data_IF_695122668729
#
_entry.id   IF_695122668729
#
_cell.length_a   1.000
_cell.length_b   1.000
_cell.length_c   1.000
_cell.angle_alpha   90.00
_cell.angle_beta   90.00
_cell.angle_gamma   90.00
#
_symmetry.space_group_name_H-M   'P 1'
#
loop_
_entity.id
_entity.type
_entity.pdbx_description
1 polymer ?
#
# COMPACT_ATOMS: atom_id res chain seq x y z
N UNK A 1 23.48 -10.81 31.14
CA UNK A 1 22.11 -10.05 31.08
C UNK A 1 21.11 -9.87 29.94
N UNK A 2 19.90 -10.74 30.14
CA UNK A 2 18.95 -10.62 28.67
C UNK A 2 18.96 -11.51 27.35
N UNK A 3 19.17 -12.96 27.85
CA UNK A 3 18.52 -13.83 27.92
C UNK A 3 16.82 -13.12 27.33
N UNK A 4 16.67 -14.15 25.74
CA UNK A 4 16.14 -13.83 25.20
C UNK A 4 14.71 -14.94 24.95
N UNK A 5 14.16 -14.97 27.27
CA UNK A 5 13.56 -16.22 27.29
C UNK A 5 11.97 -15.60 27.80
N UNK A 6 11.58 -14.38 26.94
CA UNK A 6 10.17 -13.88 27.06
C UNK A 6 9.33 -13.73 25.82
N UNK A 7 8.93 -14.91 25.41
CA UNK A 7 7.89 -15.89 24.02
C UNK A 7 7.81 -16.98 24.28
N UNK A 8 8.03 -17.68 25.27
CA UNK A 8 7.63 -18.84 25.40
C UNK A 8 6.14 -19.12 25.79
N UNK A 9 5.61 -19.31 24.30
CA UNK A 9 4.08 -19.91 24.67
C UNK A 9 4.46 -21.07 25.08
N UNK A 10 3.18 -21.01 25.79
CA UNK A 10 2.74 -22.59 26.97
C UNK A 10 3.01 -23.63 26.13
N UNK A 11 3.93 -24.82 26.37
CA UNK A 11 3.89 -25.83 25.64
C UNK A 11 3.32 -27.03 24.61
N UNK A 12 1.76 -26.62 25.68
CA UNK A 12 0.72 -27.29 24.66
C UNK A 12 0.39 -26.32 23.48
N UNK A 13 0.44 -25.15 23.57
CA UNK A 13 -0.04 -24.29 22.56
C UNK A 13 0.89 -24.07 21.41
N UNK A 14 2.86 -24.46 21.34
CA UNK A 14 3.05 -24.47 20.64
C UNK A 14 3.49 -25.19 19.58
N UNK A 15 2.84 -27.03 20.78
CA UNK A 15 2.76 -27.92 20.14
C UNK A 15 1.85 -27.78 18.73
N UNK A 16 0.17 -27.54 18.97
CA UNK A 16 -0.98 -26.97 17.80
C UNK A 16 -0.71 -25.83 17.09
N UNK A 17 -0.24 -24.99 17.20
CA UNK A 17 0.66 -23.81 16.45
C UNK A 17 1.52 -24.82 15.08
N UNK A 18 2.79 -25.34 15.51
CA UNK A 18 3.09 -26.59 14.51
C UNK A 18 2.86 -27.49 13.47
N UNK A 19 1.15 -27.34 13.81
CA UNK A 19 0.43 -28.03 12.65
C UNK A 19 0.09 -27.50 11.40
N UNK A 20 0.71 -28.29 10.33
CA UNK A 20 0.76 -28.13 8.76
C UNK A 20 -1.03 -26.90 8.26
N UNK A 21 -2.23 -27.36 9.15
CA UNK A 21 -3.13 -27.44 9.12
C UNK A 21 -3.26 -25.56 10.21
N UNK A 22 -2.53 -25.26 11.11
CA UNK A 22 -2.70 -24.30 11.59
C UNK A 22 -1.41 -23.63 10.93
N UNK A 23 -0.87 -23.83 10.58
CA UNK A 23 0.02 -22.69 9.60
C UNK A 23 -0.36 -22.13 8.60
N UNK A 24 -0.76 -22.98 7.45
CA UNK A 24 -2.15 -22.51 6.33
C UNK A 24 -3.21 -21.79 7.30
N UNK A 25 -3.83 -22.02 8.57
CA UNK A 25 -5.05 -20.72 8.75
C UNK A 25 -4.23 -19.85 9.33
N UNK A 26 -2.97 -19.45 9.87
CA UNK A 26 -2.51 -18.54 10.48
C UNK A 26 -1.85 -17.52 8.93
N UNK A 27 -1.66 -18.61 8.13
CA UNK A 27 -1.09 -17.72 6.35
C UNK A 27 -2.49 -17.23 6.02
N UNK A 28 -3.26 -17.51 5.85
CA UNK A 28 -4.81 -17.19 5.50
C UNK A 28 -5.81 -16.28 6.20
N UNK A 29 -5.26 -15.98 7.37
CA UNK A 29 -5.99 -15.05 8.20
C UNK A 29 -5.27 -14.20 7.94
N UNK A 30 -3.91 -13.79 8.46
CA UNK A 30 -2.94 -13.05 7.87
C UNK A 30 -3.10 -12.12 6.83
N UNK A 31 -3.59 -13.08 5.77
CA UNK A 31 -4.13 -12.31 4.35
C UNK A 31 -5.00 -11.79 4.41
N UNK A 32 -6.44 -12.29 5.11
CA UNK A 32 -7.39 -11.80 5.20
C UNK A 32 -7.86 -10.55 5.99
N UNK A 33 -6.57 -10.40 7.36
CA UNK A 33 -6.11 -9.19 7.69
C UNK A 33 -5.77 -7.72 6.88
N UNK A 34 -4.92 -8.45 6.33
CA UNK A 34 -4.61 -7.32 5.61
C UNK A 34 -5.26 -6.99 4.24
N UNK A 35 -6.18 -7.55 3.31
CA UNK A 35 -7.26 -7.05 3.01
C UNK A 35 -8.14 -6.21 3.84
N UNK A 36 -8.50 -6.35 5.02
CA UNK A 36 -9.52 -5.97 5.92
C UNK A 36 -8.75 -4.23 6.33
N UNK A 37 -7.07 -4.51 6.01
CA UNK A 37 -6.25 -2.84 6.38
C UNK A 37 -6.82 -2.41 5.03
N UNK A 38 -6.49 -2.89 3.72
CA UNK A 38 -6.45 -2.44 2.80
C UNK A 38 -7.89 -1.37 2.88
N UNK A 39 -9.06 -2.07 2.39
CA UNK A 39 -10.43 -1.73 2.43
C UNK A 39 -10.53 -0.59 4.03
N UNK A 40 -10.04 -0.57 4.99
CA UNK A 40 -10.42 0.35 6.01
C UNK A 40 -9.77 1.59 5.89
N UNK A 41 -8.11 1.38 5.01
CA UNK A 41 -7.77 2.46 4.73
C UNK A 41 -8.36 3.36 3.45
N UNK A 42 -9.09 2.55 2.48
CA UNK A 42 -9.67 3.35 1.67
C UNK A 42 -11.08 4.19 2.40
N UNK A 43 -11.32 3.24 3.67
CA UNK A 43 -13.24 3.72 4.08
C UNK A 43 -13.61 5.43 4.33
N UNK A 44 -12.28 6.25 4.65
CA UNK A 44 -12.23 6.84 5.17
C UNK A 44 -12.57 8.21 3.90
N UNK A 45 -12.61 7.83 2.62
CA UNK A 45 -13.27 8.10 1.28
C UNK A 45 -14.42 8.01 0.85
N UNK A 46 -15.24 7.15 0.96
CA UNK A 46 -16.65 6.58 1.00
C UNK A 46 -17.48 7.54 1.74
N UNK A 47 -17.43 8.44 2.41
CA UNK A 47 -18.38 9.56 2.83
C UNK A 47 -18.35 10.85 2.09
N UNK A 48 -17.19 10.12 0.42
CA UNK A 48 -16.67 11.90 -0.03
C UNK A 48 -16.07 12.59 0.13
N UNK A 49 -15.19 13.18 -0.70
CA UNK A 49 -14.47 13.92 -0.37
C UNK A 49 -15.09 15.53 0.22
N UNK A 50 -14.58 16.21 1.20
CA UNK A 50 -15.08 17.51 1.41
C UNK A 50 -14.37 18.73 0.82
N UNK A 51 -12.94 18.56 0.17
CA UNK A 51 -12.41 19.74 -0.13
C UNK A 51 -12.51 19.19 -2.28
N UNK A 52 -13.14 20.11 -2.80
CA UNK A 52 -13.18 19.98 -4.31
C UNK A 52 -11.67 20.14 -4.73
N UNK A 53 -11.29 19.12 -6.40
CA UNK A 53 -10.07 19.13 -6.63
C UNK A 53 -9.36 20.17 -6.78
N UNK A 54 -9.69 21.32 -7.19
CA UNK A 54 -9.37 23.02 -7.50
C UNK A 54 -9.26 23.71 -5.92
N UNK A 55 -9.25 23.15 -5.31
CA UNK A 55 -9.95 24.13 -3.64
C UNK A 55 -8.29 23.82 -3.09
N UNK A 56 -7.70 24.67 -1.95
CA UNK A 56 -6.28 24.19 -1.21
C UNK A 56 -6.92 24.83 0.05
N UNK A 57 -6.22 23.76 1.25
CA UNK A 57 -6.57 24.21 2.64
C UNK A 57 -6.44 26.12 3.04
N UNK A 58 -5.76 26.73 1.85
CA UNK A 58 -5.58 28.57 2.08
C UNK A 58 -7.24 29.05 1.57
N UNK A 59 -7.98 28.23 0.83
CA UNK A 59 -9.34 28.60 0.27
C UNK A 59 -10.31 27.88 0.64
N UNK A 60 -10.52 27.58 2.24
CA UNK A 60 -11.19 27.46 2.52
C UNK A 60 -12.28 28.48 2.88
N UNK A 61 -14.02 28.28 2.45
CA UNK A 61 -15.05 29.02 2.21
C UNK A 61 -15.42 29.80 3.88
N UNK A 62 -15.67 30.98 3.94
CA UNK A 62 -16.34 31.03 5.41
C UNK A 62 -17.05 30.39 6.63
N UNK A 63 -16.57 29.15 6.91
CA UNK A 63 -17.89 28.31 7.98
C UNK A 63 -17.75 27.23 8.55
N UNK A 64 -16.71 26.74 7.75
CA UNK A 64 -15.60 25.61 8.82
C UNK A 64 -14.67 25.73 9.39
N UNK A 65 -14.21 25.07 10.45
CA UNK A 65 -13.29 25.32 11.74
C UNK A 65 -12.11 25.65 11.06
N UNK A 66 -11.79 26.89 11.32
CA UNK A 66 -10.37 27.08 10.80
C UNK A 66 -9.32 26.62 11.64
N UNK A 67 -8.54 25.95 11.88
CA UNK A 67 -7.26 25.07 11.96
C UNK A 67 -6.52 26.32 11.28
N UNK A 68 -6.09 27.07 12.42
CA UNK A 68 -4.83 27.73 12.47
C UNK A 68 -3.69 27.24 11.55
N UNK A 69 -3.58 26.90 10.02
CA UNK A 69 -2.47 26.57 9.98
C UNK A 69 -1.38 27.51 9.62
N UNK A 70 -0.11 27.23 9.69
CA UNK A 70 1.18 28.10 9.60
C UNK A 70 0.37 28.65 8.09
N UNK A 71 0.74 30.16 8.01
CA UNK A 71 0.73 30.91 6.92
C UNK A 71 2.15 30.34 6.07
N UNK A 72 3.17 29.31 5.99
CA UNK A 72 3.92 29.28 5.21
C UNK A 72 3.87 27.76 4.58
N UNK A 73 2.94 27.32 5.65
CA UNK A 73 2.72 25.45 5.10
C UNK A 73 2.06 25.27 3.69
N UNK A 74 3.06 24.53 2.85
CA UNK A 74 2.73 24.09 1.84
C UNK A 74 1.55 23.19 1.84
N UNK A 75 0.76 23.38 0.80
CA UNK A 75 -0.36 22.13 0.45
C UNK A 75 0.00 20.91 0.13
N UNK A 76 1.42 20.70 -0.44
CA UNK A 76 1.59 19.68 -0.39
C UNK A 76 2.25 19.11 0.66
N UNK A 77 2.89 19.38 1.42
CA UNK A 77 2.79 19.47 3.03
C UNK A 77 1.58 18.44 3.85
N UNK A 78 0.36 18.96 3.76
CA UNK A 78 -0.67 18.48 4.20
C UNK A 78 -1.52 17.71 3.66
N UNK A 79 -0.91 16.98 2.01
CA UNK A 79 -1.57 15.86 1.50
C UNK A 79 -0.58 14.63 1.28
N UNK A 80 0.64 14.57 1.39
CA UNK A 80 1.46 13.81 1.58
C UNK A 80 1.91 13.21 3.03
N UNK A 81 1.53 13.77 4.23
CA UNK A 81 1.77 12.71 5.40
C UNK A 81 1.23 11.15 5.56
N UNK A 82 2.40 10.27 5.81
CA UNK A 82 1.98 9.04 5.78
C UNK A 82 0.64 9.00 7.11
N UNK A 83 -0.17 8.09 7.00
CA UNK A 83 -1.04 7.67 8.00
C UNK A 83 -0.70 6.54 8.79
N UNK A 84 -1.25 6.29 9.86
CA UNK A 84 -0.89 4.99 10.85
C UNK A 84 -1.17 3.89 10.62
N UNK A 85 -2.24 4.11 9.28
CA UNK A 85 -2.86 2.81 8.52
C UNK A 85 -2.33 2.55 7.21
N UNK A 86 -1.44 3.53 6.74
CA UNK A 86 0.03 3.71 5.62
C UNK A 86 0.80 2.75 6.38
N UNK A 87 1.15 3.32 7.68
CA UNK A 87 2.77 2.79 8.22
C UNK A 87 2.34 1.08 8.73
N UNK A 88 1.23 0.87 9.03
CA UNK A 88 0.69 -0.67 9.36
C UNK A 88 0.87 -1.21 8.36
N UNK A 89 0.10 -0.79 6.93
CA UNK A 89 0.16 -1.45 5.54
C UNK A 89 2.19 -2.10 5.24
N UNK A 90 2.48 -0.60 4.67
CA UNK A 90 4.15 -0.68 4.47
C UNK A 90 5.00 -1.47 5.58
N UNK A 91 4.81 -2.02 6.88
CA UNK A 91 5.35 -2.50 7.68
C UNK A 91 4.88 -4.13 7.07
N UNK A 92 3.33 -4.52 6.99
CA UNK A 92 3.01 -5.56 6.61
C UNK A 92 3.38 -6.17 5.33
N UNK A 93 3.44 -5.79 4.25
CA UNK A 93 4.07 -5.51 2.90
C UNK A 93 5.48 -6.19 3.25
N UNK A 94 6.13 -5.88 4.00
CA UNK A 94 7.86 -5.82 4.50
C UNK A 94 7.55 -7.10 5.02
N UNK A 95 6.67 -7.55 5.62
CA UNK A 95 7.16 -9.25 6.41
C UNK A 95 6.49 -10.15 5.17
N UNK A 96 5.88 -9.73 4.04
CA UNK A 96 5.11 -10.23 2.98
C UNK A 96 6.23 -10.36 2.13
N UNK A 97 7.58 -9.51 1.92
CA UNK A 97 8.44 -9.26 0.92
C UNK A 97 9.24 -10.65 1.65
N UNK A 98 9.74 -10.48 2.89
CA UNK A 98 10.59 -10.79 3.31
C UNK A 98 10.13 -12.65 3.59
N UNK A 99 8.94 -12.87 3.57
CA UNK A 99 8.47 -14.17 3.69
C UNK A 99 8.98 -14.62 2.24
N UNK A 100 8.40 -14.31 1.53
CA UNK A 100 8.17 -14.61 -0.49
C UNK A 100 10.42 -14.73 -1.06
N UNK A 101 11.29 -13.39 -0.25
CA UNK A 101 12.34 -13.63 -0.40
C UNK A 101 12.55 -15.53 -0.21
N UNK A 102 12.24 -15.49 1.79
CA UNK A 102 13.09 -16.87 2.15
C UNK A 102 12.64 -18.04 0.86
N UNK A 103 11.07 -17.66 0.89
CA UNK A 103 10.63 -18.60 -0.38
C UNK A 103 11.69 -19.19 -1.42
N UNK A 104 11.69 -17.94 -2.25
CA UNK A 104 12.68 -18.33 -3.66
C UNK A 104 14.16 -18.47 -2.60
N UNK A 105 14.93 -17.99 -2.20
CA UNK A 105 15.92 -18.56 -1.28
C UNK A 105 15.86 -20.51 -1.17
N UNK A 106 14.76 -20.69 -0.61
CA UNK A 106 14.49 -22.22 -0.53
C UNK A 106 14.63 -22.95 -1.75
N UNK A 107 13.44 -22.79 -2.33
CA UNK A 107 13.36 -23.55 -3.62
C UNK A 107 14.37 -23.27 -4.84
N UNK A 108 15.34 -22.39 -4.96
CA UNK A 108 15.51 -21.71 -6.25
C UNK A 108 14.77 -20.78 -7.01
N UNK A 109 15.81 -19.74 -8.08
CA UNK A 109 14.60 -19.02 -8.08
C UNK A 109 13.70 -19.51 -9.70
N UNK A 110 14.73 -20.30 -10.22
CA UNK A 110 14.01 -21.13 -11.34
C UNK A 110 12.97 -22.43 -11.25
N UNK A 111 12.62 -22.66 -10.28
CA UNK A 111 11.94 -23.20 -9.44
C UNK A 111 10.72 -22.55 -9.31
N UNK A 112 11.05 -21.38 -8.99
CA UNK A 112 9.66 -20.28 -8.16
C UNK A 112 9.09 -20.06 -9.28
N UNK A 113 9.64 -19.42 -9.98
CA UNK A 113 9.11 -18.45 -11.58
C UNK A 113 8.45 -19.16 -12.47
N UNK A 114 8.50 -20.83 -12.83
CA UNK A 114 7.60 -21.64 -13.10
C UNK A 114 6.19 -21.69 -12.36
N UNK A 115 5.95 -21.36 -11.52
CA UNK A 115 4.38 -21.10 -11.37
C UNK A 115 3.93 -20.19 -11.66
N UNK A 116 3.19 -19.83 -12.01
CA UNK A 116 2.54 -18.81 -12.35
C UNK A 116 2.32 -17.50 -11.34
N UNK A 117 1.53 -18.56 -10.66
CA UNK A 117 0.93 -17.54 -9.11
C UNK A 117 1.95 -16.99 -8.34
N UNK A 118 3.29 -17.98 -8.12
CA UNK A 118 4.53 -17.43 -7.39
C UNK A 118 4.97 -16.09 -8.24
N UNK A 119 5.02 -16.10 -9.54
CA UNK A 119 4.68 -15.13 -10.46
C UNK A 119 4.09 -13.63 -10.00
N UNK A 120 2.84 -13.66 -10.15
CA UNK A 120 1.20 -13.18 -9.20
C UNK A 120 1.85 -12.25 -8.37
N UNK A 121 2.36 -12.78 -6.95
CA UNK A 121 2.94 -12.60 -5.97
C UNK A 121 4.19 -12.14 -5.58
N UNK A 122 5.12 -11.97 -6.37
CA UNK A 122 6.21 -11.25 -6.85
C UNK A 122 5.76 -10.22 -7.34
N UNK A 123 5.05 -10.24 -8.42
CA UNK A 123 4.41 -8.83 -9.02
C UNK A 123 4.00 -7.97 -8.55
N UNK A 124 2.90 -8.86 -7.37
CA UNK A 124 2.18 -7.91 -6.76
C UNK A 124 2.64 -6.81 -5.46
N UNK A 125 4.12 -8.04 -4.92
CA UNK A 125 4.55 -6.91 -4.01
C UNK A 125 5.85 -6.04 -4.48
N UNK A 126 6.22 -6.57 -5.74
CA UNK A 126 6.86 -5.20 -6.57
C UNK A 126 6.31 -4.47 -6.65
N UNK A 127 4.92 -3.97 -7.29
CA UNK A 127 3.83 -3.11 -7.37
C UNK A 127 3.85 -2.11 -6.10
N UNK A 128 3.23 -2.75 -5.34
CA UNK A 128 3.38 -2.02 -3.78
C UNK A 128 4.85 -1.09 -3.44
N UNK A 129 5.49 -1.82 -3.53
CA UNK A 129 7.57 -1.16 -3.16
C UNK A 129 7.70 -0.51 -4.03
N UNK A 130 6.82 -0.01 -5.48
CA UNK A 130 7.46 0.93 -6.30
C UNK A 130 6.33 2.19 -5.78
N UNK A 131 4.95 1.75 -5.58
CA UNK A 131 4.03 2.66 -5.53
C UNK A 131 4.63 3.40 -3.94
N UNK A 132 4.97 2.41 -2.99
CA UNK A 132 5.68 3.23 -1.80
C UNK A 132 6.68 4.35 -1.83
N UNK A 133 8.01 3.61 -2.84
CA UNK A 133 9.09 4.45 -3.11
C UNK A 133 8.96 5.85 -3.99
N UNK A 134 7.57 5.87 -4.78
CA UNK A 134 6.97 7.11 -5.38
C UNK A 134 6.63 7.82 -4.22
N UNK A 135 5.74 7.34 -3.40
CA UNK A 135 5.24 8.23 -2.55
C UNK A 135 6.20 8.82 -1.46
N UNK A 136 7.77 7.65 -1.17
CA UNK A 136 8.36 8.70 -0.46
C UNK A 136 9.30 9.41 -0.89
N UNK A 137 9.20 9.56 -2.19
CA UNK A 137 9.77 10.18 -3.05
C UNK A 137 9.66 11.88 -3.39
N UNK A 138 8.08 11.68 -3.51
CA UNK A 138 7.00 12.91 -3.36
C UNK A 138 6.87 13.58 -2.01
N UNK A 139 7.28 12.74 -0.96
CA UNK A 139 7.41 13.26 0.83
C UNK A 139 8.81 13.83 0.43
N UNK A 140 9.57 13.48 0.33
CA UNK A 140 11.00 14.08 0.41
C UNK A 140 10.73 15.38 -0.31
N UNK A 141 10.38 15.48 -1.56
CA UNK A 141 10.49 17.02 -2.19
C UNK A 141 9.54 17.82 -1.98
N UNK A 142 8.71 17.50 -1.18
CA UNK A 142 8.14 18.42 -0.46
C UNK A 142 8.18 18.91 1.22
N UNK A 143 9.53 18.33 1.53
CA UNK A 143 9.42 18.48 2.39
C UNK A 143 10.66 19.24 2.51
N UNK A 144 11.37 19.01 1.33
CA UNK A 144 12.69 20.02 1.08
C UNK A 144 12.31 21.68 0.78
N UNK A 145 11.01 21.39 -0.17
CA UNK A 145 10.93 22.77 -0.72
C UNK A 145 9.94 22.84 0.68
N UNK A 146 9.40 22.89 1.48
CA UNK A 146 8.96 23.13 3.25
C UNK A 146 10.21 23.90 3.72
N UNK A 147 11.33 23.11 3.57
CA UNK A 147 12.35 23.83 4.45
C UNK A 147 12.80 25.07 3.98
N UNK A 148 12.73 24.77 2.70
CA UNK A 148 13.21 26.07 1.47
C UNK A 148 12.65 27.39 2.01
N UNK A 149 10.88 26.99 1.95
CA UNK A 149 10.22 27.95 1.82
C UNK A 149 10.32 28.93 3.89
N UNK A 150 10.58 27.78 4.83
CA UNK A 150 10.85 28.39 6.19
C UNK A 150 12.05 29.27 6.25
N UNK A 151 13.29 28.69 5.54
CA UNK A 151 14.37 29.48 5.27
C UNK A 151 14.64 30.60 4.63
N UNK A 152 13.78 30.88 3.10
CA UNK A 152 14.55 32.07 2.80
C UNK A 152 13.24 33.03 2.45
N UNK A 153 12.26 32.69 2.64
CA UNK A 153 10.78 33.54 2.25
C UNK A 153 9.56 33.39 3.87
N UNK A 154 9.45 35.29 3.74
CA UNK A 154 8.70 35.48 5.11
C UNK A 154 7.08 35.44 4.88
N UNK A 155 6.99 34.98 3.04
CA UNK A 155 5.48 35.27 2.75
C UNK A 155 5.08 34.15 1.64
N UNK A 156 4.63 33.69 0.99
CA UNK A 156 4.04 32.65 0.16
C UNK A 156 3.67 33.37 -1.12
N UNK A 157 3.44 34.52 -1.50
CA UNK A 157 3.50 35.30 -2.74
C UNK A 157 4.34 35.74 -3.84
N UNK A 158 5.60 35.17 -3.23
CA UNK A 158 7.33 35.15 -4.17
C UNK A 158 7.90 34.36 -4.27
N UNK A 159 7.19 33.14 -4.49
CA UNK A 159 8.10 31.97 -4.35
C UNK A 159 8.69 31.30 -6.32
N UNK A 160 10.13 31.22 -5.82
CA UNK A 160 10.12 30.35 -6.99
C UNK A 160 9.19 29.57 -7.75
N UNK A 161 9.40 29.52 -9.28
CA UNK A 161 8.59 28.11 -9.95
C UNK A 161 8.71 27.38 -9.42
N UNK A 162 9.99 26.59 -9.09
CA UNK A 162 9.83 25.00 -8.64
C UNK A 162 9.35 24.72 -7.19
N UNK A 163 9.37 26.22 -6.27
CA UNK A 163 8.94 25.53 -5.07
C UNK A 163 7.38 26.02 -4.97
N UNK A 164 6.96 27.03 -5.61
CA UNK A 164 4.95 27.46 -5.95
C UNK A 164 4.56 26.26 -6.56
N UNK A 165 5.03 25.56 -7.49
CA UNK A 165 4.52 24.15 -7.42
C UNK A 165 3.94 23.27 -6.75
N UNK A 166 4.74 23.28 -5.67
CA UNK A 166 4.10 22.06 -3.97
C UNK A 166 3.09 23.41 -3.13
N UNK A 167 2.48 24.55 -3.94
CA UNK A 167 1.14 25.27 -3.28
C UNK A 167 0.08 24.96 -4.84
N UNK A 168 0.17 23.98 -5.42
CA UNK A 168 -0.44 24.24 -6.75
C UNK A 168 -2.03 23.35 -5.91
N UNK A 169 -3.05 22.99 -6.29
CA UNK A 169 -4.00 22.06 -6.33
C UNK A 169 -3.90 20.94 -6.99
N UNK A 170 -4.95 19.72 -7.03
CA UNK A 170 -4.20 18.53 -8.12
C UNK A 170 -4.88 18.66 -9.13
N UNK A 171 -5.63 19.42 -9.54
CA UNK A 171 -6.09 19.80 -11.14
C UNK A 171 -4.17 20.56 -11.78
N UNK A 172 -3.62 21.32 -10.84
CA UNK A 172 -2.35 21.74 -12.00
C UNK A 172 -0.93 20.65 -11.99
N UNK A 173 -1.48 19.53 -11.22
CA UNK A 173 -0.17 18.99 -11.28
C UNK A 173 0.09 18.49 -12.64
N UNK A 174 1.40 18.14 -12.08
CA UNK A 174 1.88 17.66 -13.97
C UNK A 174 1.23 16.02 -13.79
N UNK A 175 1.08 15.74 -15.18
CA UNK A 175 1.04 14.04 -15.31
C UNK A 175 1.77 13.15 -14.83
N UNK A 176 3.04 13.29 -14.66
CA UNK A 176 4.14 12.49 -14.03
C UNK A 176 4.65 13.03 -12.71
N UNK A 177 3.67 13.69 -11.86
CA UNK A 177 3.83 13.62 -10.54
C UNK A 177 3.40 12.15 -10.05
N UNK A 178 5.02 12.06 -8.94
CA UNK A 178 5.23 10.73 -8.29
C UNK A 178 4.07 10.75 -7.59
N UNK A 179 3.33 11.93 -6.90
CA UNK A 179 1.88 11.46 -6.31
C UNK A 179 1.31 10.43 -7.03
N UNK A 180 0.61 11.03 -8.34
CA UNK A 180 -0.06 10.35 -9.20
C UNK A 180 0.04 8.99 -9.23
N UNK A 181 1.35 8.95 -9.80
CA UNK A 181 2.10 7.64 -10.42
C UNK A 181 1.81 6.72 -8.90
N UNK A 182 2.07 7.18 -7.71
CA UNK A 182 2.00 6.01 -6.48
C UNK A 182 0.36 5.70 -6.16
N UNK A 183 -0.48 6.87 -6.30
CA UNK A 183 -1.74 6.25 -6.12
C UNK A 183 -2.68 5.24 -7.21
N UNK A 184 -1.83 5.33 -9.01
CA UNK A 184 -1.96 4.47 -9.60
C UNK A 184 -1.70 3.06 -9.71
N UNK A 185 -0.32 2.94 -8.95
CA UNK A 185 0.08 1.59 -8.48
C UNK A 185 -0.50 1.04 -7.38
N UNK A 186 -0.60 1.91 -6.72
CA UNK A 186 -1.37 1.66 -5.33
C UNK A 186 -2.64 0.73 -5.57
N UNK A 187 -3.56 1.49 -6.68
CA UNK A 187 -4.70 0.89 -6.84
C UNK A 187 -4.62 -0.36 -7.48
N UNK A 188 -3.88 -0.65 -8.72
CA UNK A 188 -3.13 -1.87 -9.08
C UNK A 188 -2.83 -3.25 -8.54
N UNK A 189 -2.08 -2.29 -7.11
CA UNK A 189 -1.75 -3.75 -6.06
C UNK A 189 -2.71 -4.10 -5.59
N UNK A 190 -3.43 -3.15 -4.99
CA UNK A 190 -4.70 -3.76 -4.15
C UNK A 190 -5.60 -4.56 -4.87
N UNK A 191 -5.87 -4.15 -6.55
CA UNK A 191 -6.78 -5.29 -6.99
C UNK A 191 -6.10 -6.63 -7.28
N UNK A 192 -5.08 -6.76 -7.67
CA UNK A 192 -3.74 -7.44 -7.32
C UNK A 192 -3.85 -8.19 -6.62
N UNK A 193 -3.70 -7.98 -4.90
CA UNK A 193 -3.68 -8.67 -3.49
C UNK A 193 -5.36 -9.30 -3.71
N UNK A 194 -6.38 -8.98 -3.67
CA UNK A 194 -7.58 -9.56 -3.76
C UNK A 194 -7.59 -10.72 -5.07
N UNK A 195 -6.72 -10.83 -6.11
CA UNK A 195 -6.88 -12.55 -6.90
C UNK A 195 -6.00 -13.58 -5.98
N UNK A 196 -5.52 -12.79 -4.78
CA UNK A 196 -4.74 -14.16 -3.74
C UNK A 196 -5.46 -14.39 -2.99
N UNK A 197 -7.24 -14.24 -2.72
CA UNK A 197 -7.90 -15.25 -2.37
C UNK A 197 -8.39 -16.53 -3.02
N UNK A 198 -8.29 -16.72 -4.27
CA UNK A 198 -8.11 -17.92 -5.12
C UNK A 198 -6.95 -18.92 -4.44
N UNK A 199 -5.82 -18.71 -3.78
CA UNK A 199 -5.19 -19.82 -3.19
C UNK A 199 -5.64 -20.23 -2.10
N UNK A 200 -6.95 -19.98 -1.12
CA UNK A 200 -7.16 -20.01 -0.20
C UNK A 200 -8.61 -21.15 -0.88
N UNK A 201 -9.65 -20.75 -2.02
CA UNK A 201 -10.46 -21.64 -2.64
C UNK A 201 -10.19 -23.20 -2.64
N UNK A 202 -9.24 -23.61 -2.93
CA UNK A 202 -9.20 -25.11 -3.24
C UNK A 202 -9.55 -26.01 -1.83
N UNK A 203 -9.03 -25.22 -0.34
CA UNK A 203 -9.50 -26.04 0.72
C UNK A 203 -11.02 -26.48 1.12
N UNK A 204 -11.66 -25.64 0.26
CA UNK A 204 -12.85 -25.91 0.42
C UNK A 204 -13.50 -27.32 -0.73
N UNK A 205 -14.06 -27.99 0.07
CA UNK A 205 -14.92 -28.74 -0.53
C UNK A 205 -15.51 -28.48 -1.97
N UNK A 206 -16.90 -27.41 -1.75
CA UNK A 206 -17.69 -26.45 -2.49
C UNK A 206 -16.71 -26.38 -3.32
N UNK A 207 -15.75 -25.30 -3.39
CA UNK A 207 -15.29 -23.97 -3.68
C UNK A 207 -13.87 -24.78 -4.89
N UNK A 208 -13.22 -26.06 -4.20
CA UNK A 208 -11.97 -27.01 -5.23
C UNK A 208 -12.46 -26.92 -6.73
N UNK A 209 -13.47 -27.93 -6.69
CA UNK A 209 -14.17 -28.67 -8.10
C UNK A 209 -14.53 -27.06 -9.46
N UNK A 210 -14.68 -26.15 -8.58
CA UNK A 210 -15.52 -24.78 -9.33
C UNK A 210 -14.09 -23.98 -9.95
N UNK A 211 -12.95 -23.78 -9.10
CA UNK A 211 -11.63 -23.22 -9.45
C UNK A 211 -10.55 -24.39 -10.69
N UNK A 212 -10.98 -25.06 -10.40
CA UNK A 212 -10.48 -26.40 -11.23
C UNK A 212 -10.78 -25.84 -12.59
N UNK A 213 -12.42 -25.94 -12.35
CA UNK A 213 -12.70 -26.22 -13.74
C UNK A 213 -12.83 -24.33 -14.43
N UNK A 214 -12.35 -23.12 -13.75
CA UNK A 214 -11.70 -21.96 -14.19
C UNK A 214 -10.91 -21.70 -14.81
N UNK A 215 -9.81 -22.52 -13.96
CA UNK A 215 -8.30 -22.43 -14.56
C UNK A 215 -8.26 -23.32 -15.90
N UNK A 216 -8.98 -24.48 -16.39
CA UNK A 216 -9.20 -24.78 -17.47
C UNK A 216 -9.81 -24.02 -18.68
N UNK A 217 -10.58 -23.54 -18.56
CA UNK A 217 -10.95 -22.49 -18.90
C UNK A 217 -10.85 -20.64 -19.60
N UNK A 218 -9.38 -20.59 -18.51
CA UNK A 218 -8.75 -19.97 -18.59
C UNK A 218 -8.01 -19.72 -19.56
N UNK A 219 -7.05 -20.89 -19.25
CA UNK A 219 -6.38 -21.62 -19.94
C UNK A 219 -6.58 -21.65 -21.26
N UNK A 220 -8.18 -22.17 -21.85
CA UNK A 220 -8.51 -21.80 -23.48
C UNK A 220 -8.96 -21.00 -23.61
N UNK A 221 -9.29 -19.65 -23.32
CA UNK A 221 -9.49 -18.75 -24.05
C UNK A 221 -8.28 -17.81 -23.85
N UNK A 222 -6.82 -18.01 -23.23
CA UNK A 222 -5.48 -17.59 -24.17
C UNK A 222 -5.08 -18.23 -25.15
N UNK A 223 -5.68 -19.54 -25.70
CA UNK A 223 -5.26 -19.80 -26.97
C UNK A 223 -6.07 -19.17 -27.89
N UNK A 224 -7.24 -18.74 -27.68
CA UNK A 224 -8.27 -17.98 -28.61
C UNK A 224 -7.79 -16.45 -28.60
N UNK A 225 -7.15 -15.70 -27.95
CA UNK A 225 -6.09 -14.58 -27.75
C UNK A 225 -5.10 -14.57 -28.69
#
# INVERSE_FOLDING_TARGET
NISFSLLSFPHQVGKVLRSPFMKFVAHASSFTVFLGLLILNAADRFAGTTILPNMTHHQQQPGGLQFKSDPLLLYRKTTTPFTWMEILIISWVMGMIWAEVKEIWSQGPEEYLVELWNFLDFGMLAIFLASFSCRFSAMKRADLAQSFVYQHNKTLDKLPPEVEYFTKARIHWMPSDPQLISEGLYAIAVVLSFSRIAYILPANESFGPLQISLGRTVKDIFKFM
#
